data_IF_305102027993
#
_entry.id   IF_305102027993
#
_cell.length_a   1.000
_cell.length_b   1.000
_cell.length_c   1.000
_cell.angle_alpha   90.00
_cell.angle_beta   90.00
_cell.angle_gamma   90.00
#
_symmetry.space_group_name_H-M   'P 1'
#
loop_
_entity.id
_entity.type
_entity.pdbx_description
1 polymer ?
#
# COMPACT_ATOMS: atom_id res chain seq x y z
N UNK A 1 -12.60 1.03 -16.36
CA UNK A 1 -13.33 0.90 -16.10
C UNK A 1 -14.65 1.21 -17.00
N UNK A 2 -14.71 2.56 -17.50
CA UNK A 2 -15.63 3.17 -18.70
C UNK A 2 -15.53 2.64 -20.11
N UNK A 3 -14.08 2.36 -20.17
CA UNK A 3 -13.50 1.79 -21.61
C UNK A 3 -14.25 1.07 -21.83
N UNK A 4 -14.77 -0.09 -20.49
CA UNK A 4 -15.23 -1.58 -20.97
C UNK A 4 -16.55 -1.59 -20.72
N UNK A 5 -17.22 -0.40 -20.19
CA UNK A 5 -18.48 -0.44 -19.94
C UNK A 5 -19.36 0.66 -21.05
N UNK A 6 -18.62 1.74 -21.46
CA UNK A 6 -18.96 3.12 -22.11
C UNK A 6 -17.88 2.86 -23.09
N UNK A 7 -17.84 1.95 -24.03
CA UNK A 7 -16.76 2.61 -25.06
C UNK A 7 -17.44 3.01 -26.46
N UNK A 8 -18.52 3.03 -26.57
CA UNK A 8 -19.58 3.88 -27.38
C UNK A 8 -19.56 5.31 -27.36
N UNK A 9 -20.01 5.59 -25.96
CA UNK A 9 -20.28 7.00 -25.72
C UNK A 9 -19.14 7.41 -25.50
N UNK A 10 -17.80 7.11 -24.90
CA UNK A 10 -16.21 7.33 -24.98
C UNK A 10 -15.99 7.84 -26.45
N UNK A 11 -16.23 7.10 -27.53
CA UNK A 11 -16.31 7.35 -29.04
C UNK A 11 -16.85 8.61 -29.48
N UNK A 12 -18.05 8.90 -29.16
CA UNK A 12 -18.84 9.80 -29.25
C UNK A 12 -18.37 11.15 -28.98
N UNK A 13 -18.22 10.85 -27.80
CA UNK A 13 -17.20 12.03 -27.37
C UNK A 13 -16.09 12.39 -27.72
N UNK A 14 -15.18 11.29 -28.12
CA UNK A 14 -13.59 11.38 -28.69
C UNK A 14 -13.01 11.55 -27.16
N UNK A 15 -13.36 10.36 -26.24
CA UNK A 15 -12.57 10.39 -24.88
C UNK A 15 -12.09 8.78 -25.30
N UNK A 16 -11.94 8.04 -26.24
CA UNK A 16 -11.30 7.40 -26.06
C UNK A 16 -9.37 6.71 -25.92
N UNK A 17 -9.30 7.85 -26.32
CA UNK A 17 -8.04 7.92 -25.63
C UNK A 17 -7.59 8.39 -24.09
N UNK A 18 -6.81 7.94 -23.29
CA UNK A 18 -6.40 7.84 -22.16
C UNK A 18 -6.29 9.46 -21.61
N UNK A 19 -5.12 10.01 -22.55
CA UNK A 19 -4.72 11.37 -22.80
C UNK A 19 -5.80 12.21 -22.35
N UNK A 20 -6.70 12.28 -23.60
CA UNK A 20 -7.69 12.97 -24.01
C UNK A 20 -9.27 12.77 -22.88
N UNK A 21 -9.04 11.83 -21.93
CA UNK A 21 -9.75 11.42 -21.24
C UNK A 21 -9.40 12.20 -19.67
N UNK A 22 -7.94 11.92 -19.55
CA UNK A 22 -7.27 12.57 -18.28
C UNK A 22 -7.54 14.34 -18.94
N UNK A 23 -6.90 14.67 -19.75
CA UNK A 23 -7.29 16.55 -19.70
C UNK A 23 -8.43 16.46 -19.47
N UNK A 24 -9.66 16.17 -19.68
CA UNK A 24 -10.72 16.25 -19.63
C UNK A 24 -11.63 16.83 -18.33
N UNK A 25 -11.19 15.34 -17.40
CA UNK A 25 -11.53 14.85 -16.04
C UNK A 25 -10.53 14.92 -14.89
N UNK A 26 -9.61 14.73 -15.19
CA UNK A 26 -8.29 14.62 -14.26
C UNK A 26 -7.24 16.04 -13.64
N UNK A 27 -7.11 16.10 -12.85
CA UNK A 27 -6.37 16.94 -12.31
C UNK A 27 -4.30 16.56 -11.80
N UNK A 28 -3.73 17.23 -12.52
CA UNK A 28 -2.63 16.36 -11.64
C UNK A 28 -2.00 17.78 -10.79
N UNK A 29 -1.81 17.08 -9.65
CA UNK A 29 -0.47 17.99 -8.75
C UNK A 29 0.63 17.60 -8.74
N UNK A 30 1.69 18.88 -8.58
CA UNK A 30 3.01 18.16 -8.23
C UNK A 30 2.96 18.59 -6.70
N UNK A 31 3.53 17.10 -6.41
CA UNK A 31 4.02 17.04 -4.70
C UNK A 31 5.68 17.08 -4.17
N UNK A 32 6.22 17.49 -3.58
CA UNK A 32 7.55 17.58 -3.00
C UNK A 32 7.22 16.24 -1.81
N UNK A 33 7.89 15.16 -2.52
CA UNK A 33 7.83 14.25 -1.68
C UNK A 33 9.54 13.35 -1.09
N UNK A 34 9.90 12.87 -0.28
CA UNK A 34 10.61 11.86 0.25
C UNK A 34 11.53 11.03 -0.94
N UNK A 35 12.27 11.21 -1.31
CA UNK A 35 13.25 10.05 -2.36
C UNK A 35 13.24 8.73 -2.10
N UNK A 36 13.32 8.13 -2.87
CA UNK A 36 13.32 6.41 -2.43
C UNK A 36 14.42 6.16 -1.53
N UNK A 37 15.55 6.82 -1.61
CA UNK A 37 16.97 6.69 -1.41
C UNK A 37 16.99 7.18 0.21
N UNK A 38 15.79 7.82 0.48
CA UNK A 38 15.67 8.14 1.93
C UNK A 38 16.60 9.36 2.23
N UNK A 39 17.28 10.25 0.52
CA UNK A 39 17.73 11.49 1.03
C UNK A 39 17.80 12.01 0.20
N UNK A 40 17.14 13.13 0.73
CA UNK A 40 16.70 15.12 -0.56
C UNK A 40 14.81 14.59 -0.31
N UNK A 41 14.95 15.09 -1.74
CA UNK A 41 13.68 15.48 -1.90
C UNK A 41 13.34 15.58 -3.12
N UNK A 42 12.54 14.79 -3.87
CA UNK A 42 11.83 14.78 -5.42
C UNK A 42 10.30 15.79 -5.47
N UNK A 43 10.48 16.51 -6.86
CA UNK A 43 9.28 16.42 -7.13
C UNK A 43 8.57 16.10 -8.06
N UNK A 44 7.22 15.02 -7.69
CA UNK A 44 6.59 14.03 -8.64
C UNK A 44 5.01 14.72 -8.92
N UNK A 45 4.73 14.95 -9.92
CA UNK A 45 3.61 14.94 -10.67
C UNK A 45 2.91 13.58 -11.28
N UNK A 46 1.89 13.64 -10.13
CA UNK A 46 0.63 12.39 -10.58
C UNK A 46 -0.81 13.16 -10.82
N UNK A 47 -1.34 12.21 -11.48
CA UNK A 47 -2.82 12.50 -11.40
C UNK A 47 -3.54 12.08 -9.80
N UNK A 48 -4.25 13.78 -9.62
CA UNK A 48 -4.41 13.10 -7.90
C UNK A 48 -6.02 13.79 -7.74
N UNK A 49 -6.84 14.39 -8.76
CA UNK A 49 -7.96 14.43 -8.70
C UNK A 49 -8.15 14.76 -9.73
N UNK A 50 -9.59 14.48 -9.74
CA UNK A 50 -10.84 14.91 -10.68
C UNK A 50 -11.52 15.97 -10.60
N UNK A 51 -11.59 16.60 -12.04
CA UNK A 51 -12.40 18.15 -12.09
C UNK A 51 -13.82 17.50 -12.81
N UNK A 52 -14.53 18.42 -13.41
CA UNK A 52 -16.00 18.67 -14.60
C UNK A 52 -16.58 17.41 -13.60
N UNK A 53 -16.57 16.76 -12.19
CA UNK A 53 -17.18 15.69 -11.42
C UNK A 53 -18.48 15.52 -12.06
N UNK A 54 -19.49 16.62 -12.21
CA UNK A 54 -20.85 16.25 -12.93
C UNK A 54 -20.88 15.69 -13.95
N UNK A 55 -20.41 16.04 -15.24
CA UNK A 55 -20.31 15.30 -16.23
C UNK A 55 -19.89 13.94 -16.30
N UNK A 56 -18.63 13.76 -15.88
CA UNK A 56 -17.94 12.44 -15.29
C UNK A 56 -19.17 11.09 -14.78
N UNK A 57 -19.62 12.17 -13.44
CA UNK A 57 -20.75 11.16 -12.42
C UNK A 57 -21.61 11.08 -13.44
N UNK A 58 -22.65 11.78 -14.25
CA UNK A 58 -23.93 11.81 -15.21
C UNK A 58 -23.30 10.28 -16.26
N UNK A 59 -22.01 10.98 -16.88
CA UNK A 59 -21.50 9.38 -17.97
C UNK A 59 -21.68 8.19 -16.99
N UNK A 60 -21.06 7.96 -15.76
CA UNK A 60 -20.38 6.73 -15.27
C UNK A 60 -22.14 5.71 -14.77
N UNK A 61 -23.30 7.02 -14.16
CA UNK A 61 -24.33 6.90 -13.63
C UNK A 61 -24.99 5.51 -14.97
N UNK A 62 -24.75 6.07 -16.33
CA UNK A 62 -25.93 5.69 -17.30
C UNK A 62 -25.44 3.78 -17.60
N UNK A 63 -24.53 3.65 -16.74
CA UNK A 63 -23.70 2.28 -16.57
C UNK A 63 -23.40 1.65 -15.50
N UNK A 64 -23.89 2.18 -14.35
CA UNK A 64 -23.23 1.78 -12.78
C UNK A 64 -24.09 2.57 -12.17
N UNK A 65 -24.94 1.70 -10.71
CA UNK A 65 -25.46 1.96 -9.78
C UNK A 65 -24.46 2.36 -8.77
N UNK A 66 -24.72 3.42 -8.25
CA UNK A 66 -23.61 3.94 -7.48
C UNK A 66 -24.40 3.95 -5.65
N UNK A 67 -23.60 3.50 -4.85
CA UNK A 67 -24.38 3.88 -3.64
C UNK A 67 -23.18 3.89 -2.63
N UNK A 68 -23.84 5.19 -1.85
CA UNK A 68 -22.43 5.29 -0.52
C UNK A 68 -22.56 4.31 0.88
N UNK A 69 -21.96 4.72 1.69
CA UNK A 69 -22.17 4.00 2.61
C UNK A 69 -23.26 4.27 3.36
N UNK A 70 -24.07 5.64 3.58
CA UNK A 70 -24.67 6.36 3.49
C UNK A 70 -26.29 5.87 3.07
N UNK A 71 -26.11 5.58 2.09
CA UNK A 71 -27.92 5.36 1.17
C UNK A 71 -27.72 3.93 1.91
N UNK A 72 -26.44 2.77 1.98
CA UNK A 72 -26.87 1.39 2.06
C UNK A 72 -27.48 1.56 3.80
N UNK A 73 -27.17 1.60 4.45
CA UNK A 73 -28.07 1.48 5.70
C UNK A 73 -27.46 0.24 6.62
N UNK A 74 -26.01 0.20 5.97
CA UNK A 74 -25.21 -1.56 6.70
C UNK A 74 -25.40 -1.23 7.87
N UNK A 75 -25.46 -2.33 8.94
CA UNK A 75 -25.03 -2.57 10.24
C UNK A 75 -23.91 -2.46 10.37
N UNK A 76 -23.05 -1.03 10.54
CA UNK A 76 -21.68 -1.04 10.84
C UNK A 76 -21.42 -0.90 12.30
N UNK A 77 -20.12 -1.65 12.48
CA UNK A 77 -20.26 -2.15 13.84
C UNK A 77 -19.60 -0.61 14.23
N UNK A 78 -19.41 0.11 15.38
CA UNK A 78 -18.92 1.05 15.96
C UNK A 78 -17.20 0.41 16.00
N UNK A 79 -15.99 1.64 15.42
CA UNK A 79 -14.96 0.82 14.95
C UNK A 79 -13.88 1.83 15.95
N UNK A 80 -13.24 1.20 16.86
CA UNK A 80 -12.22 1.97 17.67
C UNK A 80 -10.79 1.71 16.87
N UNK A 81 -9.84 2.72 16.45
CA UNK A 81 -8.69 2.71 15.92
C UNK A 81 -7.43 3.01 16.72
N UNK A 82 -6.93 2.00 17.16
CA UNK A 82 -5.28 1.82 17.85
C UNK A 82 -4.30 1.29 16.81
N UNK A 83 -3.26 2.62 17.03
CA UNK A 83 -1.95 2.78 16.51
C UNK A 83 -0.86 2.19 17.37
N UNK A 84 -0.57 0.82 17.08
CA UNK A 84 0.55 0.41 17.72
C UNK A 84 1.97 0.07 17.22
N UNK A 85 2.98 0.77 17.42
CA UNK A 85 4.27 0.94 16.76
C UNK A 85 4.82 0.36 17.48
N UNK A 86 5.94 -0.44 16.62
CA UNK A 86 7.06 -1.32 16.88
C UNK A 86 8.32 0.51 16.87
N UNK A 87 9.27 0.26 17.90
CA UNK A 87 10.58 0.68 17.50
C UNK A 87 11.64 -0.02 16.99
N UNK A 88 12.01 0.40 15.57
CA UNK A 88 12.92 -0.47 14.89
C UNK A 88 14.56 -0.73 15.75
N UNK A 89 15.01 -2.10 15.77
CA UNK A 89 16.22 -2.20 16.36
C UNK A 89 17.47 -1.98 15.75
N UNK A 90 18.69 -1.99 16.46
CA UNK A 90 19.88 -1.06 15.61
C UNK A 90 20.34 -1.83 14.68
N UNK A 91 19.78 -3.09 14.57
CA UNK A 91 20.19 -4.15 13.32
C UNK A 91 19.14 -4.02 12.03
N UNK A 92 18.16 -3.23 12.57
CA UNK A 92 17.02 -2.85 11.23
C UNK A 92 17.54 -1.95 11.04
N UNK A 93 17.96 -0.91 11.47
CA UNK A 93 18.44 0.72 11.30
C UNK A 93 19.76 0.25 9.95
N UNK A 94 20.59 -0.75 10.62
CA UNK A 94 21.69 -0.87 9.49
C UNK A 94 21.21 -1.32 8.26
N UNK A 95 20.05 -2.47 8.06
CA UNK A 95 19.62 -3.18 7.03
C UNK A 95 18.83 -2.11 6.08
N UNK A 96 18.17 -1.04 6.85
CA UNK A 96 17.55 0.16 5.87
C UNK A 96 18.38 0.97 5.42
N UNK A 97 19.50 1.42 6.01
CA UNK A 97 20.98 2.09 5.22
C UNK A 97 21.59 1.23 4.14
N UNK A 98 21.58 0.01 4.08
CA UNK A 98 22.14 -0.85 2.96
C UNK A 98 21.24 -0.48 1.87
N UNK A 99 19.85 -0.62 2.06
CA UNK A 99 18.96 -1.04 1.20
C UNK A 99 18.71 0.80 0.54
N UNK A 100 18.99 1.59 1.33
CA UNK A 100 18.80 3.30 1.44
C UNK A 100 20.43 3.61 0.31
N UNK A 101 21.43 2.75 0.16
CA UNK A 101 22.54 2.53 -0.33
C UNK A 101 22.32 1.78 -1.92
N UNK A 102 21.91 0.61 -2.06
CA UNK A 102 21.34 0.16 -3.10
C UNK A 102 20.01 0.85 -3.83
N UNK A 103 19.14 1.34 -3.80
CA UNK A 103 18.49 2.13 -3.81
C UNK A 103 19.31 3.48 -4.39
N UNK A 104 20.25 4.20 -3.97
CA UNK A 104 21.11 4.93 -4.99
C UNK A 104 21.91 4.53 -6.03
N UNK A 105 22.51 2.96 -6.25
CA UNK A 105 23.17 2.49 -6.87
C UNK A 105 22.52 2.26 -8.08
N UNK A 106 21.28 2.04 -7.63
CA UNK A 106 20.14 1.58 -9.11
C UNK A 106 19.82 2.86 -9.58
N UNK A 107 19.56 3.58 -8.69
CA UNK A 107 18.74 4.91 -9.71
C UNK A 107 19.84 5.76 -10.00
N UNK A 108 21.30 5.63 -9.90
CA UNK A 108 22.91 6.16 -10.57
C UNK A 108 23.16 5.39 -11.93
N UNK A 109 22.06 4.17 -12.20
CA UNK A 109 22.61 3.20 -13.24
C UNK A 109 23.79 2.72 -13.61
N UNK A 110 24.19 2.58 -12.08
CA UNK A 110 25.72 1.69 -11.58
C UNK A 110 25.32 0.33 -11.94
N UNK A 111 24.03 -0.25 -11.42
CA UNK A 111 23.81 -1.41 -11.37
C UNK A 111 22.78 -1.93 -12.67
N UNK A 112 23.44 -3.55 -13.46
CA UNK A 112 22.62 -3.83 -14.18
C UNK A 112 20.88 -4.15 -13.62
N UNK A 113 19.89 -3.78 -14.28
CA UNK A 113 18.45 -4.54 -13.65
C UNK A 113 18.17 -5.92 -13.42
N UNK A 114 18.65 -6.94 -14.27
CA UNK A 114 18.65 -8.30 -13.98
C UNK A 114 19.35 -8.28 -12.47
N UNK A 115 20.34 -7.70 -12.03
CA UNK A 115 20.55 -8.08 -10.97
C UNK A 115 20.05 -7.56 -9.74
N UNK A 116 20.26 -6.02 -9.52
CA UNK A 116 19.40 -5.60 -8.76
C UNK A 116 18.51 -4.31 -9.34
N UNK A 117 17.18 -4.22 -8.69
CA UNK A 117 15.86 -3.30 -8.97
C UNK A 117 15.49 -2.43 -7.68
N UNK A 118 14.68 -1.44 -8.03
CA UNK A 118 14.05 -1.29 -6.69
C UNK A 118 12.52 -1.82 -6.67
N UNK A 119 12.54 -3.01 -7.25
CA UNK A 119 11.26 -3.83 -6.77
C UNK A 119 11.74 -4.76 -5.95
N UNK A 120 12.87 -5.36 -6.22
CA UNK A 120 13.64 -6.06 -5.03
C UNK A 120 13.95 -5.55 -3.95
N UNK A 121 14.58 -3.73 -3.89
CA UNK A 121 14.88 -3.54 -2.45
C UNK A 121 13.49 -3.28 -1.84
N UNK A 122 12.22 -3.03 -2.85
CA UNK A 122 11.07 -2.56 -1.92
C UNK A 122 10.28 -3.66 -1.31
N UNK A 123 11.24 -4.82 -1.75
CA UNK A 123 10.52 -6.27 -1.53
C UNK A 123 11.07 -6.45 -0.33
N UNK A 124 12.40 -5.67 -0.03
CA UNK A 124 13.18 -6.46 0.83
C UNK A 124 13.03 -5.71 1.70
N UNK A 125 12.80 -4.56 1.82
CA UNK A 125 12.49 -3.55 2.61
C UNK A 125 10.81 -3.55 3.27
N UNK A 126 9.99 -4.52 2.82
CA UNK A 126 8.58 -4.67 3.40
C UNK A 126 9.24 -6.13 4.36
N UNK A 127 9.98 -7.53 4.07
CA UNK A 127 10.77 -8.30 4.72
C UNK A 127 11.49 -7.84 5.78
N UNK A 128 12.40 -6.72 5.90
CA UNK A 128 13.09 -6.49 7.33
C UNK A 128 11.96 -5.31 7.55
N UNK A 129 11.01 -4.87 7.46
CA UNK A 129 10.04 -4.04 8.14
C UNK A 129 8.70 -4.77 8.85
N UNK A 130 8.59 -6.10 8.94
CA UNK A 130 7.87 -7.44 9.27
C UNK A 130 8.89 -7.82 10.11
N UNK A 131 9.83 -8.11 10.04
CA UNK A 131 10.63 -9.43 10.59
C UNK A 131 12.47 -9.46 9.86
N UNK A 132 13.18 -8.90 10.54
CA UNK A 132 14.63 -9.57 9.70
C UNK A 132 15.17 -10.71 9.92
N UNK A 133 14.41 -11.86 10.00
CA UNK A 133 14.66 -13.14 10.18
C UNK A 133 13.86 -13.62 8.82
N UNK A 134 13.30 -12.94 7.77
CA UNK A 134 12.94 -13.14 6.75
C UNK A 134 14.21 -12.48 5.89
N UNK A 135 14.97 -12.00 6.18
CA UNK A 135 16.18 -11.78 4.95
C UNK A 135 16.92 -13.13 5.33
N UNK A 136 17.33 -13.25 6.55
CA UNK A 136 18.29 -14.47 7.01
C UNK A 136 18.07 -14.66 8.73
N UNK A 137 17.45 -16.20 8.27
CA UNK A 137 16.65 -17.14 9.52
C UNK A 137 17.48 -17.19 10.77
N UNK A 138 19.05 -16.90 10.45
CA UNK A 138 20.04 -17.36 11.85
C UNK A 138 20.45 -15.77 12.55
N UNK A 139 19.36 -14.83 11.92
CA UNK A 139 19.47 -14.00 12.96
C UNK A 139 18.16 -13.80 14.13
N UNK A 140 18.72 -12.89 15.18
CA UNK A 140 18.54 -13.43 16.51
C UNK A 140 16.93 -12.70 16.14
N UNK A 141 15.90 -13.60 17.34
CA UNK A 141 14.70 -12.52 17.76
C UNK A 141 14.59 -11.14 18.23
N UNK A 142 13.95 -10.47 17.94
CA UNK A 142 13.82 -9.34 18.79
C UNK A 142 12.49 -9.66 19.10
N UNK A 143 12.32 -9.62 20.45
CA UNK A 143 11.15 -9.38 21.02
C UNK A 143 10.00 -8.29 21.23
N UNK A 144 10.64 -7.03 20.53
CA UNK A 144 10.09 -5.56 20.22
C UNK A 144 9.95 -5.94 18.87
N UNK A 145 9.86 -6.84 17.72
CA UNK A 145 9.87 -6.79 16.22
C UNK A 145 7.86 -6.54 16.52
N UNK A 146 8.27 -5.87 15.34
CA UNK A 146 6.38 -5.68 14.73
C UNK A 146 6.07 -7.13 14.84
N UNK A 147 6.22 -8.04 14.79
CA UNK A 147 6.04 -9.60 14.54
C UNK A 147 5.80 -9.94 16.03
N UNK A 148 6.41 -9.80 16.82
CA UNK A 148 6.30 -10.19 18.29
C UNK A 148 5.57 -9.37 19.03
N UNK A 149 5.16 -7.99 18.77
CA UNK A 149 4.80 -7.10 19.01
C UNK A 149 2.89 -7.48 18.99
N UNK A 150 2.59 -7.56 17.77
CA UNK A 150 1.56 -8.37 17.18
C UNK A 150 1.10 -9.26 17.90
N UNK A 151 1.87 -10.50 18.27
CA UNK A 151 1.11 -11.22 18.70
C UNK A 151 0.98 -11.10 20.32
N UNK A 152 1.81 -10.70 21.12
CA UNK A 152 1.10 -10.03 22.25
C UNK A 152 -0.11 -9.57 22.41
N UNK A 153 -0.40 -8.74 21.48
CA UNK A 153 -1.49 -7.96 21.14
C UNK A 153 -2.64 -9.00 21.07
N UNK A 154 -2.60 -9.80 20.34
CA UNK A 154 -3.08 -11.09 19.98
C UNK A 154 -4.02 -11.73 20.85
N UNK A 155 -2.70 -12.17 21.91
CA UNK A 155 -2.99 -12.87 23.29
C UNK A 155 -3.95 -12.24 23.79
N UNK A 156 -3.45 -10.61 24.47
CA UNK A 156 -3.81 -9.49 25.56
C UNK A 156 -5.45 -10.24 24.98
N UNK A 157 -5.96 -9.69 23.70
CA UNK A 157 -7.34 -9.51 22.79
C UNK A 157 -7.98 -10.79 23.49
N UNK A 158 -6.95 -12.15 23.42
CA UNK A 158 -8.04 -13.65 23.52
C UNK A 158 -8.18 -13.38 25.06
N UNK A 159 -7.12 -13.72 25.95
CA UNK A 159 -7.43 -13.51 26.65
C UNK A 159 -8.68 -12.66 27.76
N UNK A 160 -8.40 -11.55 27.46
CA UNK A 160 -9.76 -10.49 27.63
C UNK A 160 -11.00 -10.95 27.03
N UNK A 161 -10.93 -11.64 25.91
CA UNK A 161 -12.45 -11.77 24.86
C UNK A 161 -13.09 -13.13 25.09
N UNK A 162 -12.20 -14.13 25.78
CA UNK A 162 -12.21 -15.72 25.41
C UNK A 162 -13.89 -15.64 25.72
N UNK A 163 -13.91 -15.68 27.36
CA UNK A 163 -15.00 -15.62 28.09
C UNK A 163 -16.12 -15.63 27.10
N UNK A 164 -15.85 -14.39 26.17
CA UNK A 164 -17.29 -13.79 25.58
C UNK A 164 -17.06 -14.78 24.11
N UNK A 165 -15.92 -15.32 23.71
CA UNK A 165 -15.90 -15.94 22.15
C UNK A 165 -15.80 -15.27 21.24
N UNK A 166 -15.26 -13.94 21.70
CA UNK A 166 -14.88 -12.84 20.64
C UNK A 166 -13.56 -13.92 19.28
N UNK A 167 -14.03 -12.64 18.25
CA UNK A 167 -13.53 -13.26 16.80
C UNK A 167 -12.07 -12.65 16.52
N UNK A 168 -11.11 -12.97 16.49
CA UNK A 168 -10.02 -11.67 15.62
C UNK A 168 -9.91 -11.95 14.48
N UNK A 169 -9.67 -11.06 13.51
CA UNK A 169 -9.12 -11.51 12.11
C UNK A 169 -7.82 -10.58 11.95
N UNK A 170 -6.85 -11.17 11.12
CA UNK A 170 -5.11 -10.61 11.21
C UNK A 170 -4.99 -10.55 10.09
N UNK A 171 -5.08 -9.53 9.06
CA UNK A 171 -4.54 -9.37 7.96
C UNK A 171 -2.61 -9.47 7.84
N UNK A 172 -2.59 -10.72 7.22
CA UNK A 172 -0.96 -10.02 6.94
C UNK A 172 -0.76 -10.81 5.27
N UNK A 173 -0.07 -10.01 3.99
CA UNK A 173 0.25 -10.08 2.97
C UNK A 173 1.83 -10.65 2.79
N UNK A 174 2.42 -11.05 3.83
CA UNK A 174 3.64 -11.44 4.08
C UNK A 174 3.60 -12.65 4.80
N UNK A 175 4.76 -14.12 3.71
CA UNK A 175 4.51 -14.76 5.38
C UNK A 175 3.17 -15.70 5.04
N UNK A 176 2.38 -15.64 4.39
CA UNK A 176 1.29 -16.60 4.27
C UNK A 176 1.86 -18.02 4.07
N UNK A 177 1.05 -19.11 4.92
CA UNK A 177 1.73 -20.65 4.66
C UNK A 177 0.90 -21.10 3.21
N UNK A 178 2.27 -21.84 2.88
CA UNK A 178 2.12 -22.55 1.62
C UNK A 178 1.87 -23.39 1.90
N UNK A 179 1.27 -24.17 1.15
CA UNK A 179 0.79 -25.64 1.76
C UNK A 179 1.70 -26.65 1.24
N UNK A 180 3.37 -26.17 1.22
CA UNK A 180 4.14 -27.07 0.57
C UNK A 180 4.80 -28.13 1.99
N UNK A 181 3.64 -28.90 2.38
CA UNK A 181 3.76 -29.33 3.47
C UNK A 181 5.15 -30.07 3.77
#
# INVERSE_FOLDING_TARGET
>A
VMRYLQYSTLQQKKLTHFDCWASTFGETTTAIELAPEGTGYRARTRFAKFFNLPELMSMFKEVADIKTADQLHLPVPEAKFETVVAKPSDLQKEMVQELSKRAAEIHSGTVDASVDNMLCVTNDGRKIGLDVRRMNPMLPDDPNSKLNVCVQNVLKIWEEGKDQKLTQLLFCDLSTPKNDG
#
